data_IF_636040285758
#
_entry.id   IF_636040285758
#
_cell.length_a   1.000
_cell.length_b   1.000
_cell.length_c   1.000
_cell.angle_alpha   90.00
_cell.angle_beta   90.00
_cell.angle_gamma   90.00
#
_symmetry.space_group_name_H-M   'P 1'
#
loop_
_entity.id
_entity.type
_entity.pdbx_description
1 polymer ?
#
# COMPACT_ATOMS: atom_id res chain seq x y z
N UNK A 1 45.47 22.08 -30.46
CA UNK A 1 44.65 20.77 -31.61
C UNK A 1 43.83 19.99 -31.15
N UNK A 2 43.13 19.80 -31.69
CA UNK A 2 41.60 19.08 -31.36
C UNK A 2 41.13 19.55 -29.78
N UNK A 3 39.73 19.96 -30.16
CA UNK A 3 38.76 20.45 -29.25
C UNK A 3 37.86 18.98 -29.22
N UNK A 4 37.57 18.81 -28.49
CA UNK A 4 36.17 17.85 -27.67
C UNK A 4 34.83 18.67 -27.57
N UNK A 5 34.26 18.67 -28.64
CA UNK A 5 32.84 18.52 -28.32
C UNK A 5 31.65 18.63 -27.59
N UNK A 6 30.91 19.11 -26.63
CA UNK A 6 29.96 18.49 -26.03
C UNK A 6 28.75 18.94 -26.52
N UNK A 7 28.02 17.64 -26.52
CA UNK A 7 26.61 17.21 -27.48
C UNK A 7 25.50 17.96 -26.28
N UNK A 8 24.71 18.55 -25.90
CA UNK A 8 23.51 18.23 -25.65
C UNK A 8 22.46 17.71 -26.46
N UNK A 9 22.22 17.12 -25.12
CA UNK A 9 20.34 16.56 -25.77
C UNK A 9 19.33 17.62 -26.76
N UNK A 10 18.72 17.40 -27.27
CA UNK A 10 17.52 18.28 -28.17
C UNK A 10 16.32 17.74 -27.72
N UNK A 11 15.55 18.31 -26.78
CA UNK A 11 13.63 18.14 -26.28
C UNK A 11 13.16 18.45 -27.87
N UNK A 12 12.87 16.59 -28.09
CA UNK A 12 11.56 16.73 -28.89
C UNK A 12 10.14 16.80 -28.54
N UNK A 13 9.29 17.78 -28.39
CA UNK A 13 8.46 18.24 -28.03
C UNK A 13 7.10 17.33 -29.09
N UNK A 14 6.54 16.75 -28.58
CA UNK A 14 5.18 15.58 -29.46
C UNK A 14 3.91 16.59 -28.61
N UNK A 15 3.74 17.15 -29.71
CA UNK A 15 1.95 18.10 -28.73
C UNK A 15 0.89 16.96 -29.38
N UNK A 16 0.29 16.56 -28.04
CA UNK A 16 -1.29 16.17 -27.86
C UNK A 16 -2.58 16.73 -28.23
N UNK A 17 -2.86 17.31 -29.05
CA UNK A 17 -3.91 17.96 -29.06
C UNK A 17 -5.43 17.43 -28.18
N UNK A 18 -5.23 18.25 -27.73
CA UNK A 18 -7.18 18.03 -26.66
C UNK A 18 -8.15 18.24 -27.56
N UNK A 19 -8.85 17.45 -28.02
CA UNK A 19 -10.19 17.95 -28.61
C UNK A 19 -11.22 17.70 -27.52
N UNK A 20 -11.85 19.04 -27.10
CA UNK A 20 -12.81 19.63 -27.02
C UNK A 20 -14.18 19.61 -27.81
N UNK A 21 -15.51 18.19 -27.11
CA UNK A 21 -16.33 17.90 -27.71
C UNK A 21 -17.13 18.85 -26.88
N UNK A 22 -17.61 20.06 -27.55
CA UNK A 22 -18.46 21.36 -27.09
C UNK A 22 -20.08 20.42 -27.14
N UNK A 23 -20.76 20.11 -26.31
CA UNK A 23 -22.10 19.84 -25.95
C UNK A 23 -23.13 21.30 -25.66
N UNK A 24 -23.51 22.08 -26.90
CA UNK A 24 -24.01 22.99 -27.06
C UNK A 24 -25.51 22.38 -26.21
N UNK A 25 -25.76 23.62 -25.20
CA UNK A 25 -27.22 23.57 -24.45
C UNK A 25 -28.25 24.25 -25.57
N UNK A 26 -29.06 23.85 -25.91
CA UNK A 26 -30.23 24.31 -26.21
C UNK A 26 -31.75 24.51 -25.23
N UNK A 27 -31.95 25.55 -24.80
CA UNK A 27 -33.11 25.99 -24.53
C UNK A 27 -34.07 26.09 -24.79
N UNK A 28 -35.54 26.16 -24.80
CA UNK A 28 -36.82 26.43 -24.83
C UNK A 28 -37.90 25.86 -24.12
N UNK A 29 -38.55 26.59 -23.89
CA UNK A 29 -39.62 26.83 -22.62
C UNK A 29 -40.99 26.17 -23.03
N UNK A 30 -41.74 25.45 -21.59
CA UNK A 30 -42.98 25.01 -21.73
C UNK A 30 -43.42 25.59 -20.47
N UNK A 31 -44.63 25.54 -20.03
CA UNK A 31 -45.08 26.81 -18.89
C UNK A 31 -46.25 25.27 -18.14
N UNK A 32 -46.74 25.79 -17.21
CA UNK A 32 -46.81 24.45 -15.79
C UNK A 32 -48.34 24.42 -15.36
N UNK A 33 -48.53 23.92 -14.49
CA UNK A 33 -49.13 22.94 -13.65
C UNK A 33 -50.33 21.86 -13.89
N UNK A 34 -50.62 21.56 -12.62
CA UNK A 34 -50.54 20.97 -11.12
C UNK A 34 -50.44 19.52 -10.53
N UNK A 35 -50.13 19.76 -9.33
CA UNK A 35 -50.57 19.23 -8.06
C UNK A 35 -50.38 17.75 -7.84
N UNK A 36 -49.29 16.89 -6.82
CA UNK A 36 -49.98 16.05 -6.17
C UNK A 36 -48.75 16.14 -4.74
N UNK A 37 -48.95 16.29 -3.75
CA UNK A 37 -48.38 16.32 -2.28
C UNK A 37 -47.85 14.97 -2.42
N UNK A 38 -46.99 14.80 -1.36
CA UNK A 38 -46.23 13.92 -0.45
C UNK A 38 -45.04 13.36 -0.16
N UNK A 39 -44.47 13.27 0.87
CA UNK A 39 -43.22 12.51 1.52
C UNK A 39 -42.01 12.96 1.13
N UNK A 40 -41.33 13.69 2.14
CA UNK A 40 -39.90 13.96 2.40
C UNK A 40 -39.50 12.20 3.00
N UNK A 41 -38.72 11.74 3.03
CA UNK A 41 -37.22 10.97 3.61
C UNK A 41 -36.47 11.75 3.90
N UNK A 42 -35.82 11.78 5.45
CA UNK A 42 -34.70 12.93 5.35
C UNK A 42 -32.96 12.15 5.38
N UNK A 43 -32.20 12.84 5.65
CA UNK A 43 -30.87 12.75 5.41
C UNK A 43 -30.27 11.11 5.46
N UNK A 44 -29.99 9.95 4.92
CA UNK A 44 -29.44 9.27 4.81
C UNK A 44 -27.55 9.47 5.17
N UNK A 45 -27.47 9.02 6.07
CA UNK A 45 -25.65 8.98 6.65
C UNK A 45 -25.04 8.61 5.21
N UNK A 46 -23.61 9.57 5.30
CA UNK A 46 -23.06 9.25 4.72
C UNK A 46 -22.51 7.91 4.45
N UNK A 47 -22.11 7.29 3.43
CA UNK A 47 -21.73 6.01 2.96
C UNK A 47 -20.63 5.98 1.98
N UNK A 48 -19.73 6.03 3.18
CA UNK A 48 -18.16 5.95 3.01
C UNK A 48 -17.92 4.45 2.36
N UNK A 49 -17.63 4.94 0.85
CA UNK A 49 -16.76 3.55 0.21
C UNK A 49 -16.01 2.48 0.69
N UNK A 50 -16.68 1.74 0.83
CA UNK A 50 -15.66 0.57 1.24
C UNK A 50 -15.11 -0.28 -0.20
N UNK A 51 -14.28 -1.16 0.09
CA UNK A 51 -12.82 -0.73 -1.00
C UNK A 51 -13.82 -1.97 -2.33
N UNK A 52 -13.33 -1.25 -3.34
CA UNK A 52 -13.83 -2.09 -4.29
C UNK A 52 -13.58 -4.00 -4.46
N UNK A 53 -12.90 -4.54 -3.65
CA UNK A 53 -12.50 -5.74 -3.39
C UNK A 53 -13.83 -6.61 -2.79
N UNK A 54 -14.84 -6.01 -2.54
CA UNK A 54 -16.00 -6.82 -2.27
C UNK A 54 -17.24 -7.02 -3.53
N UNK A 55 -16.62 -6.59 -4.77
CA UNK A 55 -17.45 -6.03 -5.42
C UNK A 55 -17.29 -7.29 -6.56
N UNK A 56 -16.41 -8.28 -6.99
CA UNK A 56 -15.65 -8.71 -7.89
C UNK A 56 -16.35 -10.62 -7.44
N UNK A 57 -16.56 -10.64 -5.91
CA UNK A 57 -17.07 -11.95 -5.75
C UNK A 57 -18.63 -12.27 -6.06
N UNK A 58 -19.30 -10.90 -6.39
CA UNK A 58 -20.99 -11.31 -6.50
C UNK A 58 -21.35 -11.45 -7.95
N UNK A 59 -20.15 -11.51 -9.02
CA UNK A 59 -20.33 -11.67 -10.10
C UNK A 59 -20.25 -13.22 -10.70
N UNK A 60 -19.62 -13.87 -9.84
CA UNK A 60 -19.52 -15.93 -10.02
C UNK A 60 -20.37 -16.58 -9.67
N UNK A 61 -20.99 -16.19 -8.26
CA UNK A 61 -22.47 -16.60 -8.08
C UNK A 61 -23.55 -16.93 -8.71
N UNK A 62 -23.88 -16.28 -9.97
CA UNK A 62 -25.18 -15.92 -10.76
C UNK A 62 -24.88 -17.13 -11.43
N UNK A 63 -24.17 -18.03 -11.64
CA UNK A 63 -24.02 -19.49 -13.01
C UNK A 63 -24.58 -20.55 -12.27
N UNK A 64 -24.78 -20.78 -11.16
CA UNK A 64 -25.02 -21.65 -10.37
C UNK A 64 -26.31 -22.09 -10.13
N UNK A 65 -26.66 -23.67 -10.13
CA UNK A 65 -28.35 -23.75 -10.40
C UNK A 65 -28.85 -23.62 -9.02
N UNK A 66 -29.97 -23.64 -9.64
CA UNK A 66 -31.35 -22.73 -7.91
C UNK A 66 -31.04 -23.75 -6.95
N UNK A 67 -30.33 -24.80 -7.07
CA UNK A 67 -30.61 -26.20 -5.85
C UNK A 67 -29.86 -26.03 -5.38
N UNK A 68 -28.43 -25.22 -5.72
CA UNK A 68 -27.23 -24.97 -4.58
C UNK A 68 -27.36 -23.75 -3.95
N UNK A 69 -28.11 -22.90 -4.13
CA UNK A 69 -28.33 -21.65 -3.40
C UNK A 69 -29.01 -21.52 -2.13
N UNK A 70 -29.98 -23.08 -1.97
CA UNK A 70 -31.28 -23.42 -0.97
C UNK A 70 -29.75 -23.84 0.70
N UNK A 71 -28.49 -23.93 0.14
CA UNK A 71 -28.26 -25.02 1.20
C UNK A 71 -27.08 -24.34 1.78
N UNK A 72 -26.62 -23.21 1.28
CA UNK A 72 -25.30 -22.25 2.19
C UNK A 72 -26.10 -22.00 3.07
N UNK A 73 -25.26 -22.01 4.59
CA UNK A 73 -25.37 -21.01 5.66
C UNK A 73 -24.78 -20.01 5.75
N UNK A 74 -24.76 -18.57 6.21
CA UNK A 74 -23.54 -17.32 6.18
C UNK A 74 -22.48 -17.78 7.23
N UNK A 75 -22.20 -18.71 7.99
CA UNK A 75 -21.19 -19.61 8.70
C UNK A 75 -20.47 -20.14 7.66
N UNK A 76 -20.42 -20.60 6.67
CA UNK A 76 -19.71 -21.70 6.21
C UNK A 76 -18.97 -20.38 4.95
N UNK A 77 -18.14 -19.66 5.09
CA UNK A 77 -17.49 -18.32 4.49
C UNK A 77 -16.14 -19.50 3.60
N UNK A 78 -16.20 -19.13 2.99
CA UNK A 78 -15.01 -19.96 1.39
C UNK A 78 -13.25 -19.19 1.95
N UNK A 79 -13.13 -19.65 3.30
CA UNK A 79 -11.96 -18.95 3.66
C UNK A 79 -10.59 -19.77 3.45
N UNK A 80 -11.19 -21.23 2.98
CA UNK A 80 -10.12 -22.34 2.87
C UNK A 80 -9.02 -22.38 1.43
N UNK A 81 -9.47 -21.57 0.19
CA UNK A 81 -9.06 -21.59 -0.91
C UNK A 81 -7.82 -20.81 -1.81
N UNK A 82 -6.80 -21.14 -0.98
CA UNK A 82 -5.67 -20.80 -1.55
C UNK A 82 -5.22 -21.24 -3.44
N UNK A 83 -5.18 -20.09 -3.89
CA UNK A 83 -5.17 -20.39 -5.48
C UNK A 83 -3.43 -19.93 -5.86
N UNK A 84 -2.77 -20.11 -6.96
CA UNK A 84 -2.11 -19.63 -7.95
C UNK A 84 -2.32 -19.52 -8.97
N UNK A 85 -1.95 -17.80 -9.25
CA UNK A 85 -2.24 -17.54 -10.51
C UNK A 85 -1.39 -17.29 -11.36
N UNK A 86 -0.89 -17.43 -12.70
CA UNK A 86 0.06 -17.55 -13.45
C UNK A 86 -0.11 -16.72 -14.90
N UNK A 87 0.44 -15.77 -15.15
CA UNK A 87 0.37 -14.97 -16.05
C UNK A 87 1.28 -15.37 -16.94
N UNK A 88 1.10 -15.21 -18.76
CA UNK A 88 2.29 -15.38 -19.76
C UNK A 88 1.62 -14.39 -20.77
N UNK A 89 2.45 -13.18 -20.97
CA UNK A 89 1.77 -12.51 -22.19
C UNK A 89 3.33 -12.68 -23.25
N UNK A 90 2.60 -13.03 -24.48
CA UNK A 90 3.37 -12.63 -25.38
C UNK A 90 2.58 -11.50 -26.64
N UNK A 91 3.78 -11.10 -27.31
CA UNK A 91 3.89 -9.70 -28.08
C UNK A 91 4.38 -10.15 -29.07
N UNK A 92 3.82 -10.37 -30.69
CA UNK A 92 4.89 -10.17 -32.05
C UNK A 92 5.10 -9.26 -32.13
N UNK A 93 6.42 -9.23 -33.28
CA UNK A 93 6.75 -8.15 -33.34
C UNK A 93 5.38 -7.95 -34.73
N UNK A 94 5.57 -6.35 -34.91
CA UNK A 94 4.88 -5.94 -35.87
C UNK A 94 4.77 -5.65 -37.52
N UNK A 95 5.63 -6.35 -37.38
CA UNK A 95 5.55 -6.89 -38.96
C UNK A 95 4.95 -8.02 -39.61
N UNK A 96 4.12 -9.11 -38.77
CA UNK A 96 3.41 -10.05 -39.37
C UNK A 96 3.09 -10.66 -37.62
N UNK A 97 1.93 -10.14 -37.60
CA UNK A 97 1.19 -11.10 -36.75
C UNK A 97 0.77 -12.01 -37.16
N UNK A 98 1.28 -13.06 -36.52
CA UNK A 98 0.43 -14.98 -36.64
C UNK A 98 -1.47 -14.75 -36.81
N UNK A 99 -1.91 -15.31 -37.37
CA UNK A 99 -3.57 -15.35 -37.35
C UNK A 99 -4.23 -15.81 -35.89
N UNK A 100 -4.91 -15.25 -35.65
CA UNK A 100 -5.29 -15.59 -34.43
C UNK A 100 -6.08 -17.15 -33.97
N UNK A 101 -6.33 -16.93 -35.09
CA UNK A 101 -7.33 -18.57 -35.27
C UNK A 101 -6.25 -19.92 -35.74
N UNK A 102 -4.93 -19.43 -36.68
CA UNK A 102 -3.77 -20.17 -36.01
C UNK A 102 -3.03 -20.42 -34.81
N UNK A 103 -2.93 -19.60 -34.25
CA UNK A 103 -2.42 -19.07 -32.70
C UNK A 103 -3.49 -20.45 -31.75
N UNK A 104 -4.74 -20.44 -31.68
CA UNK A 104 -5.79 -20.80 -31.35
C UNK A 104 -5.63 -22.35 -31.46
N UNK A 105 -5.58 -22.60 -32.74
CA UNK A 105 -5.73 -24.22 -32.87
C UNK A 105 -4.59 -24.90 -32.48
N UNK A 106 -2.66 -23.97 -32.65
CA UNK A 106 -2.02 -24.18 -32.36
C UNK A 106 -1.12 -24.68 -31.10
N UNK A 107 -2.24 -24.40 -30.02
CA UNK A 107 -2.08 -24.25 -28.88
C UNK A 107 -3.23 -25.06 -27.87
N UNK A 108 -4.26 -25.62 -28.67
CA UNK A 108 -5.18 -26.18 -28.51
C UNK A 108 -4.76 -28.12 -27.92
N UNK A 109 -3.56 -28.47 -28.55
CA UNK A 109 -3.32 -29.64 -28.39
C UNK A 109 -2.70 -29.57 -27.04
N UNK A 110 -1.96 -28.47 -26.80
CA UNK A 110 -1.20 -28.66 -24.83
C UNK A 110 -1.91 -28.61 -24.26
N UNK A 111 -3.99 -28.29 -23.98
CA UNK A 111 -4.62 -28.56 -23.53
C UNK A 111 -5.61 -29.33 -23.50
N UNK A 112 -5.75 -30.06 -24.24
CA UNK A 112 -6.40 -31.41 -25.34
C UNK A 112 -5.75 -32.68 -24.62
N UNK A 113 -4.27 -32.71 -24.36
CA UNK A 113 -3.35 -33.53 -23.62
C UNK A 113 -3.54 -34.26 -22.39
N UNK A 114 -4.23 -32.82 -21.95
CA UNK A 114 -3.53 -32.74 -20.43
C UNK A 114 -5.15 -33.33 -19.91
N UNK A 115 -6.33 -33.32 -21.22
CA UNK A 115 -7.50 -33.88 -20.70
C UNK A 115 -8.23 -33.09 -20.23
N UNK A 116 -8.26 -31.33 -20.51
CA UNK A 116 -9.00 -30.58 -19.93
C UNK A 116 -10.03 -30.21 -21.38
N UNK A 117 -11.52 -29.44 -20.62
CA UNK A 117 -12.44 -29.39 -21.54
C UNK A 117 -12.41 -28.18 -22.13
N UNK A 118 -12.74 -27.83 -23.15
CA UNK A 118 -12.47 -26.74 -23.76
C UNK A 118 -13.38 -26.16 -24.46
N UNK A 119 -13.90 -24.71 -24.14
CA UNK A 119 -14.79 -23.99 -24.45
C UNK A 119 -14.13 -22.89 -25.30
N UNK A 120 -14.73 -22.00 -26.33
CA UNK A 120 -14.27 -21.42 -27.27
C UNK A 120 -15.15 -20.25 -27.75
N UNK A 121 -15.13 -18.88 -27.27
CA UNK A 121 -15.79 -17.54 -27.25
C UNK A 121 -15.36 -16.80 -28.77
N UNK A 122 -16.05 -16.50 -29.60
CA UNK A 122 -15.38 -15.42 -30.72
C UNK A 122 -16.50 -13.97 -29.98
N UNK A 123 -15.72 -13.30 -30.70
CA UNK A 123 -15.84 -11.85 -31.29
C UNK A 123 -15.70 -11.59 -32.58
N UNK A 124 -16.24 -11.00 -33.19
CA UNK A 124 -16.08 -10.45 -34.59
C UNK A 124 -14.99 -9.49 -34.68
N UNK A 125 -14.68 -8.69 -33.60
CA UNK A 125 -13.82 -7.63 -33.62
C UNK A 125 -12.92 -7.76 -32.78
N UNK A 126 -12.95 -8.50 -31.97
CA UNK A 126 -12.54 -8.68 -30.63
C UNK A 126 -11.44 -10.23 -30.41
N UNK A 127 -11.28 -10.81 -31.30
CA UNK A 127 -10.55 -12.12 -30.91
C UNK A 127 -11.21 -13.20 -30.40
N UNK A 128 -10.58 -13.98 -29.71
CA UNK A 128 -10.71 -15.46 -29.00
C UNK A 128 -10.64 -15.53 -27.72
N UNK A 129 -11.87 -15.91 -26.70
CA UNK A 129 -11.56 -16.50 -25.49
C UNK A 129 -11.49 -17.86 -25.58
N UNK A 130 -10.38 -18.95 -25.22
CA UNK A 130 -10.87 -19.98 -24.55
C UNK A 130 -10.19 -20.19 -23.50
N UNK A 131 -11.15 -21.13 -22.86
CA UNK A 131 -11.33 -21.45 -21.39
C UNK A 131 -11.32 -22.99 -21.46
N UNK A 132 -10.10 -23.57 -20.52
CA UNK A 132 -10.16 -25.15 -20.68
C UNK A 132 -10.35 -24.91 -19.19
N UNK A 133 -10.52 -26.37 -18.52
CA UNK A 133 -11.42 -26.68 -17.34
C UNK A 133 -10.97 -27.94 -17.46
N UNK A 134 -10.08 -28.18 -15.90
CA UNK A 134 -9.27 -29.37 -15.93
C UNK A 134 -10.54 -30.11 -15.06
N UNK A 135 -10.47 -31.54 -14.09
CA UNK A 135 -11.56 -32.13 -13.12
C UNK A 135 -10.59 -31.48 -11.98
N UNK A 136 -9.97 -31.92 -11.77
CA UNK A 136 -9.42 -31.30 -10.39
C UNK A 136 -9.67 -29.56 -9.99
N UNK A 137 -10.63 -29.02 -10.99
CA UNK A 137 -10.97 -27.55 -10.13
C UNK A 137 -10.10 -26.44 -10.98
N UNK A 138 -8.90 -26.85 -11.59
CA UNK A 138 -7.80 -25.94 -12.34
C UNK A 138 -8.55 -25.76 -13.29
N UNK A 139 -8.22 -24.46 -13.86
CA UNK A 139 -8.84 -24.14 -15.30
C UNK A 139 -7.65 -22.70 -15.55
N UNK A 140 -7.88 -22.88 -17.32
CA UNK A 140 -6.52 -21.85 -18.03
C UNK A 140 -7.96 -20.95 -19.13
N UNK A 141 -7.83 -19.85 -18.69
CA UNK A 141 -8.09 -18.60 -20.21
C UNK A 141 -6.87 -18.23 -21.12
N UNK A 142 -7.07 -18.48 -22.53
CA UNK A 142 -6.48 -17.83 -23.50
C UNK A 142 -7.07 -17.21 -23.86
N UNK A 143 -6.83 -15.79 -24.31
CA UNK A 143 -7.32 -14.60 -24.59
C UNK A 143 -6.36 -14.32 -25.87
N UNK A 144 -7.18 -14.51 -27.18
CA UNK A 144 -6.38 -13.89 -28.21
C UNK A 144 -6.94 -12.77 -28.97
N UNK A 145 -5.89 -11.16 -28.84
CA UNK A 145 -6.69 -10.50 -29.25
C UNK A 145 -5.99 -10.04 -31.09
N UNK A 146 -6.85 -9.63 -31.40
CA UNK A 146 -6.48 -9.73 -32.91
C UNK A 146 -5.71 -8.93 -33.34
N UNK A 147 -4.40 -7.62 -32.78
CA UNK A 147 -4.22 -6.89 -32.78
C UNK A 147 -2.13 -7.88 -32.48
N UNK A 148 -2.52 -8.85 -32.24
CA UNK A 148 -1.26 -10.04 -31.80
C UNK A 148 -1.46 -10.57 -30.38
N UNK A 149 -2.10 -9.70 -29.71
CA UNK A 149 -1.44 -9.69 -28.21
C UNK A 149 -1.73 -11.01 -27.81
N UNK A 150 -1.45 -11.71 -27.15
CA UNK A 150 -1.80 -13.13 -26.03
C UNK A 150 -1.72 -13.35 -24.76
N UNK A 151 -2.74 -13.33 -24.14
CA UNK A 151 -2.43 -13.52 -22.53
C UNK A 151 -2.83 -15.21 -21.88
N UNK A 152 -2.51 -15.34 -21.61
CA UNK A 152 -2.84 -17.03 -21.02
C UNK A 152 -2.58 -16.97 -19.45
N UNK A 153 -3.87 -17.14 -18.67
CA UNK A 153 -4.18 -17.24 -17.31
C UNK A 153 -3.81 -19.06 -17.28
N UNK A 154 -3.37 -19.15 -15.96
CA UNK A 154 -3.79 -20.07 -15.25
C UNK A 154 -4.14 -20.19 -13.30
N UNK A 155 -5.16 -21.10 -13.73
CA UNK A 155 -5.26 -20.94 -12.13
C UNK A 155 -5.58 -22.23 -11.53
N UNK A 156 -4.54 -22.83 -10.57
CA UNK A 156 -5.24 -24.31 -9.60
C UNK A 156 -5.09 -23.92 -8.24
N UNK A 157 -6.23 -24.77 -7.65
CA UNK A 157 -6.68 -25.47 -6.36
C UNK A 157 -5.61 -25.98 -6.50
N UNK A 158 -4.71 -25.93 -5.19
CA UNK A 158 -3.69 -26.54 -4.35
C UNK A 158 -2.39 -25.95 -4.45
N UNK A 159 -1.77 -26.54 -3.21
CA UNK A 159 -0.67 -25.61 -2.56
C UNK A 159 0.72 -26.92 -3.39
N UNK A 160 2.07 -26.86 -3.17
CA UNK A 160 3.49 -26.73 -3.54
C UNK A 160 3.88 -27.93 -4.60
N UNK A 161 3.06 -29.32 -4.12
CA UNK A 161 2.69 -30.42 -4.57
C UNK A 161 2.06 -30.35 -6.52
N UNK A 162 1.35 -29.61 -6.62
CA UNK A 162 0.96 -29.02 -8.33
C UNK A 162 1.26 -28.28 -8.89
N UNK A 163 2.38 -27.39 -8.42
CA UNK A 163 3.00 -26.27 -9.24
C UNK A 163 3.58 -26.99 -10.21
N UNK A 164 4.59 -27.93 -10.20
CA UNK A 164 5.17 -28.12 -11.75
C UNK A 164 4.51 -28.71 -12.30
N UNK A 165 3.16 -29.28 -12.06
CA UNK A 165 1.91 -29.46 -13.95
C UNK A 165 1.84 -27.96 -14.38
N UNK A 166 1.85 -26.93 -13.66
CA UNK A 166 1.83 -25.71 -14.25
C UNK A 166 2.93 -25.44 -14.96
N UNK A 167 3.77 -25.12 -14.24
CA UNK A 167 4.87 -24.67 -15.31
C UNK A 167 5.12 -25.93 -16.19
N UNK A 168 5.37 -26.81 -16.47
CA UNK A 168 5.13 -27.65 -16.96
C UNK A 168 4.25 -27.50 -18.62
N UNK A 169 3.00 -27.24 -17.98
CA UNK A 169 2.18 -26.16 -19.40
C UNK A 169 2.19 -25.25 -19.80
N UNK A 170 2.75 -24.13 -19.26
CA UNK A 170 3.56 -22.98 -19.69
C UNK A 170 4.59 -23.06 -20.28
N UNK A 171 5.54 -24.12 -20.02
CA UNK A 171 6.86 -24.19 -20.98
C UNK A 171 6.24 -24.64 -22.33
N UNK A 172 5.51 -25.57 -22.24
CA UNK A 172 5.00 -26.00 -23.43
C UNK A 172 4.44 -25.11 -24.45
N UNK A 173 3.54 -24.06 -23.40
CA UNK A 173 2.89 -23.10 -24.10
C UNK A 173 4.20 -21.91 -25.11
N UNK A 174 5.12 -21.58 -24.10
CA UNK A 174 6.24 -20.94 -24.51
C UNK A 174 6.84 -20.98 -25.89
N UNK A 175 7.51 -22.53 -25.72
CA UNK A 175 7.63 -23.50 -26.52
C UNK A 175 7.30 -23.26 -28.23
N UNK A 176 5.53 -23.93 -27.92
CA UNK A 176 5.06 -23.92 -29.44
C UNK A 176 4.46 -22.21 -29.61
N UNK A 177 4.62 -21.55 -29.10
CA UNK A 177 4.32 -20.20 -29.85
C UNK A 177 5.53 -19.57 -30.42
N UNK A 178 6.85 -20.02 -30.16
CA UNK A 178 7.95 -19.81 -30.23
C UNK A 178 7.71 -20.69 -32.26
N UNK A 179 7.23 -22.21 -32.13
CA UNK A 179 7.32 -22.55 -33.65
C UNK A 179 6.13 -21.82 -34.20
N UNK A 180 4.93 -21.20 -33.88
CA UNK A 180 3.79 -20.57 -34.20
C UNK A 180 4.52 -19.17 -35.26
N UNK A 181 5.21 -18.42 -34.64
CA UNK A 181 5.79 -17.63 -34.93
C UNK A 181 7.06 -16.97 -35.76
N UNK A 182 7.66 -18.06 -36.19
CA UNK A 182 8.47 -18.13 -37.30
C UNK A 182 9.57 -17.76 -37.28
N UNK A 183 10.46 -17.80 -35.92
CA UNK A 183 11.42 -16.35 -35.42
C UNK A 183 11.50 -15.13 -35.50
N UNK A 184 9.93 -14.50 -35.17
CA UNK A 184 9.81 -13.35 -34.86
C UNK A 184 10.28 -12.87 -33.97
N UNK A 185 10.74 -11.48 -33.58
CA UNK A 185 11.12 -11.15 -32.49
C UNK A 185 9.45 -11.08 -30.93
N UNK A 186 9.22 -11.89 -31.02
CA UNK A 186 8.80 -11.81 -29.91
C UNK A 186 8.95 -12.12 -28.43
N UNK A 187 8.09 -10.55 -27.68
CA UNK A 187 8.54 -10.12 -26.68
C UNK A 187 7.27 -11.28 -25.29
N UNK A 188 8.02 -12.16 -24.99
CA UNK A 188 7.58 -12.77 -23.85
C UNK A 188 7.49 -12.41 -22.54
N UNK A 189 6.07 -11.98 -21.64
CA UNK A 189 6.66 -12.30 -20.13
C UNK A 189 5.32 -12.87 -19.32
N UNK A 190 6.64 -13.75 -18.20
CA UNK A 190 6.17 -14.70 -17.31
C UNK A 190 6.76 -13.77 -16.42
N UNK A 191 5.34 -13.62 -15.66
CA UNK A 191 5.71 -13.09 -13.77
C UNK A 191 5.48 -14.48 -12.79
N UNK A 192 6.00 -14.08 -11.62
CA UNK A 192 5.91 -14.85 -10.85
C UNK A 192 4.08 -15.29 -10.56
N UNK A 193 4.01 -16.34 -10.09
CA UNK A 193 3.03 -16.82 -9.99
C UNK A 193 2.31 -15.88 -8.46
N UNK A 194 0.99 -15.02 -8.65
CA UNK A 194 0.56 -14.60 -7.70
C UNK A 194 -0.40 -15.55 -6.98
N UNK A 195 0.03 -16.26 -4.97
CA UNK A 195 -0.86 -16.67 -4.19
C UNK A 195 -1.97 -15.68 -4.23
N UNK A 196 -3.48 -16.40 -4.21
CA UNK A 196 -4.33 -15.63 -3.40
C UNK A 196 -5.38 -16.71 -2.72
N UNK A 197 -5.51 -15.99 -1.84
CA UNK A 197 -6.14 -16.21 -0.32
C UNK A 197 -4.93 -17.41 -0.39
N UNK A 198 -3.45 -17.47 -0.03
CA UNK A 198 -2.89 -18.06 1.33
C UNK A 198 -2.83 -17.38 2.40
N UNK A 199 -2.59 -18.48 3.00
CA UNK A 199 -2.36 -18.64 4.66
C UNK A 199 -1.03 -16.82 4.55
N UNK A 200 -0.58 -17.17 4.46
CA UNK A 200 0.52 -15.63 4.40
C UNK A 200 0.56 -15.10 3.17
N UNK A 201 -0.22 -13.94 3.70
CA UNK A 201 -0.25 -12.68 1.70
C UNK A 201 1.32 -11.88 2.25
N UNK A 202 1.68 -12.06 1.28
CA UNK A 202 3.04 -11.66 0.72
C UNK A 202 2.83 -10.54 -0.06
N UNK A 203 1.44 -9.83 -0.26
CA UNK A 203 1.14 -8.86 -1.42
C UNK A 203 0.98 -7.67 -0.01
N UNK A 204 1.84 -6.63 -0.64
CA UNK A 204 1.56 -5.42 0.47
C UNK A 204 2.13 -4.17 -0.22
N UNK A 205 1.18 -3.71 -1.04
CA UNK A 205 1.06 -2.56 -1.79
C UNK A 205 1.96 -1.15 -1.55
N UNK A 206 2.62 -0.61 -1.87
CA UNK A 206 3.01 0.87 -1.35
C UNK A 206 1.92 1.57 -1.53
N UNK A 207 2.79 3.22 -0.69
CA UNK A 207 1.47 4.06 -0.53
C UNK A 207 1.46 4.54 -1.91
N UNK A 208 1.98 4.26 -2.90
CA UNK A 208 1.45 5.12 -4.83
C UNK A 208 1.48 4.04 -5.39
N UNK A 209 0.27 2.66 -4.76
CA UNK A 209 -0.34 2.18 -5.50
C UNK A 209 0.01 0.86 -6.26
N UNK A 210 1.85 0.93 -6.01
CA UNK A 210 2.31 -0.15 -6.90
C UNK A 210 2.18 -1.90 -6.11
N UNK A 211 2.01 -2.82 -6.92
CA UNK A 211 1.80 -4.43 -6.56
C UNK A 211 3.64 -4.49 -6.05
N UNK A 212 3.56 -5.27 -4.70
CA UNK A 212 5.14 -5.58 -4.71
C UNK A 212 4.58 -6.87 -4.03
N UNK A 213 5.76 -7.64 -3.77
CA UNK A 213 5.91 -8.83 -3.12
C UNK A 213 6.84 -8.81 -2.56
N UNK A 214 6.30 -9.30 -1.06
CA UNK A 214 7.51 -9.35 -0.11
C UNK A 214 7.97 -11.24 -0.03
N UNK A 215 9.37 -10.75 0.36
CA UNK A 215 10.09 -12.40 0.58
C UNK A 215 9.27 -13.04 2.18
N UNK A 216 8.01 -13.22 2.49
CA UNK A 216 7.54 -13.80 4.00
C UNK A 216 7.19 -14.88 4.01
N UNK A 217 7.55 -15.49 5.31
CA UNK A 217 7.44 -16.76 4.83
C UNK A 217 7.03 -17.50 6.51
N UNK A 218 6.56 -16.36 7.46
CA UNK A 218 5.93 -16.46 8.90
C UNK A 218 4.93 -15.47 9.35
N UNK A 219 3.93 -15.72 9.50
CA UNK A 219 2.78 -14.90 10.19
C UNK A 219 3.27 -15.24 11.68
N UNK A 220 3.77 -14.22 12.30
CA UNK A 220 4.06 -14.36 13.91
C UNK A 220 3.30 -14.13 14.44
N UNK A 221 2.32 -12.80 13.86
CA UNK A 221 1.42 -12.17 15.11
C UNK A 221 0.32 -11.71 14.40
N UNK A 222 -0.56 -11.53 14.42
CA UNK A 222 -2.03 -11.32 13.48
C UNK A 222 -3.04 -11.06 14.59
N UNK A 223 -3.33 -10.04 15.05
CA UNK A 223 -4.67 -9.69 16.27
C UNK A 223 -4.96 -8.09 15.77
N UNK A 224 -6.25 -8.04 16.37
CA UNK A 224 -6.97 -6.11 15.94
C UNK A 224 -7.21 -6.27 17.57
N UNK A 225 -6.72 -5.29 17.89
CA UNK A 225 -6.37 -4.17 19.24
C UNK A 225 -8.33 -3.70 18.61
N UNK A 226 -8.34 -2.42 19.96
CA UNK A 226 -9.98 -1.67 19.68
C UNK A 226 -9.27 -0.76 19.28
N UNK A 227 -8.13 -0.74 18.49
CA UNK A 227 -8.00 0.35 17.58
C UNK A 227 -7.74 0.62 16.08
N UNK A 228 -6.50 -0.57 15.70
CA UNK A 228 -6.50 -1.11 14.55
C UNK A 228 -6.06 -2.42 14.39
N UNK A 229 -5.75 -3.30 13.26
CA UNK A 229 -5.40 -4.75 13.05
C UNK A 229 -4.10 -4.38 12.83
N UNK A 230 -3.40 -5.63 13.55
CA UNK A 230 -1.49 -5.41 14.10
C UNK A 230 -1.08 -6.68 13.51
N UNK A 231 -0.26 -6.56 12.48
CA UNK A 231 0.07 -7.64 11.99
C UNK A 231 1.67 -7.21 12.11
N UNK A 232 2.26 -8.82 12.52
CA UNK A 232 4.08 -9.01 12.79
C UNK A 232 4.19 -10.07 11.16
N UNK A 233 4.68 -9.89 10.63
CA UNK A 233 5.65 -10.93 9.48
C UNK A 233 6.39 -11.19 9.74
N UNK A 234 7.05 -12.39 9.35
CA UNK A 234 8.52 -12.59 9.13
C UNK A 234 9.11 -12.58 7.46
N UNK A 235 10.35 -11.48 6.83
CA UNK A 235 10.47 -11.63 5.76
C UNK A 235 12.14 -12.05 6.21
N UNK A 236 12.53 -12.72 5.27
CA UNK A 236 14.29 -13.56 5.07
C UNK A 236 15.22 -12.39 5.19
N UNK A 237 15.01 -11.25 4.45
CA UNK A 237 16.01 -10.18 4.09
C UNK A 237 15.30 -8.77 4.97
N UNK A 238 14.26 -8.62 5.77
CA UNK A 238 14.23 -7.83 6.28
C UNK A 238 14.11 -7.77 8.19
N UNK A 239 13.57 -9.00 7.88
CA UNK A 239 13.35 -9.44 9.71
C UNK A 239 12.02 -9.68 9.79
N UNK A 240 11.57 -9.45 10.92
CA UNK A 240 9.80 -8.82 11.40
C UNK A 240 9.82 -7.91 11.07
N UNK A 241 8.74 -7.46 10.25
CA UNK A 241 8.23 -6.19 10.19
C UNK A 241 6.61 -6.00 10.67
N UNK A 242 6.52 -5.29 11.16
CA UNK A 242 5.67 -4.44 11.74
C UNK A 242 4.55 -4.09 10.79
N UNK A 243 3.25 -4.19 10.49
CA UNK A 243 2.35 -3.59 9.81
C UNK A 243 1.17 -3.22 10.29
N UNK A 244 0.27 -2.12 10.15
CA UNK A 244 -0.24 -1.66 11.26
C UNK A 244 -1.58 -1.34 10.07
N UNK A 245 -3.04 -1.97 9.77
CA UNK A 245 -4.17 -1.86 9.32
C UNK A 245 -3.95 -1.60 7.59
N UNK A 246 -2.56 -2.40 7.41
CA UNK A 246 -2.50 -2.76 6.39
C UNK A 246 -1.45 -1.75 5.32
N UNK A 247 -0.59 -0.76 6.49
CA UNK A 247 0.31 -0.47 5.92
C UNK A 247 2.02 -0.27 6.49
N UNK A 248 2.92 -0.66 6.01
CA UNK A 248 4.10 -0.83 6.26
C UNK A 248 4.68 -0.11 7.55
N UNK A 249 4.66 -0.16 8.44
CA UNK A 249 5.32 0.78 9.34
C UNK A 249 6.85 0.60 9.50
N UNK A 250 7.45 -0.66 9.92
CA UNK A 250 8.25 -0.66 10.20
C UNK A 250 8.76 -2.04 10.19
N UNK A 251 10.53 -2.60 9.89
CA UNK A 251 11.28 -3.73 9.64
C UNK A 251 12.35 -3.99 11.20
N UNK A 252 12.74 -5.00 11.17
CA UNK A 252 13.96 -4.98 11.84
C UNK A 252 15.14 -4.72 10.69
N UNK A 253 14.98 -4.38 9.82
CA UNK A 253 16.07 -3.80 9.00
C UNK A 253 16.55 -2.19 9.07
N UNK A 254 14.93 -1.70 9.79
CA UNK A 254 14.67 -0.38 9.27
C UNK A 254 15.77 0.66 10.00
N UNK A 255 16.63 0.62 10.65
CA UNK A 255 17.86 1.59 11.39
C UNK A 255 17.65 2.70 10.53
N UNK A 256 17.60 2.70 8.97
CA UNK A 256 17.41 3.83 8.48
C UNK A 256 16.36 4.73 8.46
N UNK A 257 15.05 4.02 8.82
CA UNK A 257 14.16 5.04 9.50
C UNK A 257 14.15 5.93 10.77
N UNK A 258 14.53 4.94 11.56
CA UNK A 258 14.86 5.40 13.24
C UNK A 258 16.12 6.65 13.36
N UNK A 259 16.93 6.76 12.31
CA UNK A 259 17.97 7.61 12.13
C UNK A 259 17.49 8.75 11.48
N UNK A 260 16.75 8.45 10.10
CA UNK A 260 15.96 9.94 9.57
C UNK A 260 15.09 10.51 10.66
N UNK A 261 14.09 9.79 11.18
CA UNK A 261 13.48 10.65 11.78
C UNK A 261 14.00 11.28 13.18
N UNK A 262 15.09 10.88 13.95
CA UNK A 262 16.09 11.11 14.65
C UNK A 262 16.78 12.46 14.79
N UNK A 263 16.74 13.18 13.39
CA UNK A 263 17.46 13.45 12.43
C UNK A 263 19.29 13.79 11.74
N UNK A 264 19.08 12.43 11.40
CA UNK A 264 20.32 11.64 10.88
C UNK A 264 21.61 12.14 10.99
N UNK A 265 21.88 11.89 12.33
CA UNK A 265 23.15 12.52 13.06
C UNK A 265 23.04 13.27 13.48
N UNK A 266 22.34 14.50 13.30
CA UNK A 266 22.87 15.97 13.30
C UNK A 266 22.56 16.54 14.59
N UNK A 267 21.64 15.89 15.21
CA UNK A 267 21.44 16.36 16.60
C UNK A 267 21.94 15.75 18.20
N UNK A 268 22.54 16.63 19.10
CA UNK A 268 22.58 15.90 20.61
C UNK A 268 22.09 15.84 21.13
N UNK A 269 21.82 14.53 21.75
CA UNK A 269 20.46 14.32 22.68
C UNK A 269 21.18 14.09 24.44
N UNK A 270 22.29 14.30 24.56
CA UNK A 270 22.85 14.13 25.40
C UNK A 270 22.28 15.24 26.87
N UNK A 271 21.54 14.66 27.26
CA UNK A 271 20.80 15.66 28.91
C UNK A 271 19.60 16.28 28.09
N UNK A 272 18.98 16.14 27.57
CA UNK A 272 17.65 16.55 26.65
C UNK A 272 16.33 16.04 27.03
N UNK A 273 15.55 16.51 26.99
CA UNK A 273 14.27 16.60 27.17
C UNK A 273 13.33 16.16 25.71
N UNK A 274 12.88 14.91 25.56
CA UNK A 274 12.04 14.41 24.37
C UNK A 274 10.47 14.39 24.52
N UNK A 275 9.95 14.36 23.50
CA UNK A 275 9.03 13.99 23.46
C UNK A 275 8.58 12.77 22.18
N UNK A 276 7.85 11.55 22.07
CA UNK A 276 7.49 10.58 21.06
C UNK A 276 5.99 10.63 20.98
N UNK A 277 5.83 10.84 19.82
CA UNK A 277 4.19 10.68 19.49
C UNK A 277 4.08 9.21 18.89
N UNK A 278 3.38 8.34 19.32
CA UNK A 278 3.39 6.86 18.78
C UNK A 278 4.87 6.32 19.02
N UNK A 279 5.32 5.78 17.96
CA UNK A 279 6.49 4.83 18.31
C UNK A 279 6.33 3.56 18.96
N UNK A 280 5.19 3.23 19.08
CA UNK A 280 5.04 1.35 19.53
C UNK A 280 5.94 0.42 19.54
N UNK A 281 6.75 0.56 18.06
CA UNK A 281 7.87 -0.23 17.91
C UNK A 281 8.75 -0.17 18.75
N UNK A 282 9.31 0.72 19.59
CA UNK A 282 9.92 1.48 20.68
C UNK A 282 11.51 1.77 20.03
N UNK A 283 11.54 1.65 18.41
CA UNK A 283 13.23 1.82 17.90
C UNK A 283 13.94 3.37 18.83
N UNK A 284 12.86 3.94 18.40
CA UNK A 284 13.26 5.36 18.60
C UNK A 284 13.58 5.75 19.81
N UNK A 285 12.55 5.54 21.28
CA UNK A 285 12.91 5.29 22.41
C UNK A 285 14.24 4.36 22.53
N UNK A 286 14.60 3.49 21.96
CA UNK A 286 15.44 2.58 22.48
C UNK A 286 16.79 3.08 21.81
N UNK A 287 17.26 3.98 20.69
CA UNK A 287 18.11 4.25 20.32
C UNK A 287 18.58 5.75 21.13
N UNK A 288 17.42 6.47 21.47
CA UNK A 288 17.68 7.60 22.46
C UNK A 288 18.28 7.63 23.59
N UNK A 289 17.33 6.37 24.02
CA UNK A 289 18.17 5.89 25.34
C UNK A 289 19.74 5.56 25.97
N UNK A 290 20.02 5.41 24.78
CA UNK A 290 21.60 4.88 24.53
C UNK A 290 22.48 6.50 24.33
N UNK A 291 21.61 6.88 24.17
CA UNK A 291 22.28 8.68 23.89
C UNK A 291 22.02 9.44 25.18
N UNK A 292 22.18 9.08 26.35
CA UNK A 292 21.86 9.67 27.98
C UNK A 292 21.12 10.93 27.98
N UNK A 293 19.64 11.22 27.38
CA UNK A 293 18.55 11.91 27.32
C UNK A 293 18.44 12.47 28.77
N UNK A 294 18.26 13.51 29.04
CA UNK A 294 17.64 13.54 30.64
C UNK A 294 16.38 13.22 30.30
N UNK A 295 14.92 13.07 30.18
CA UNK A 295 14.33 12.56 30.05
C UNK A 295 13.81 12.39 28.32
N UNK A 296 13.05 11.17 28.04
CA UNK A 296 12.08 10.88 27.01
C UNK A 296 10.93 10.31 27.23
N UNK A 297 10.04 10.70 26.67
CA UNK A 297 8.39 10.63 27.44
C UNK A 297 7.94 10.18 26.02
N UNK A 298 7.68 8.89 25.56
CA UNK A 298 6.60 8.26 24.44
C UNK A 298 5.13 8.13 25.25
N UNK A 299 4.77 8.42 24.18
CA UNK A 299 2.77 8.47 24.38
C UNK A 299 2.62 7.83 23.07
N UNK A 300 2.49 6.76 23.54
CA UNK A 300 1.82 5.85 22.60
C UNK A 300 0.45 5.12 23.29
N UNK A 301 -0.99 5.04 22.13
CA UNK A 301 -2.28 5.28 22.35
C UNK A 301 -2.65 3.24 22.31
N UNK A 302 -1.66 2.19 21.95
CA UNK A 302 -2.14 0.88 21.62
C UNK A 302 -0.83 -0.24 22.67
N UNK A 303 -1.66 -0.50 23.46
CA UNK A 303 -0.93 -1.24 24.47
C UNK A 303 -0.73 -2.73 23.53
N UNK A 304 -1.05 -3.36 22.38
CA UNK A 304 -1.00 -4.38 22.05
C UNK A 304 0.00 -4.48 20.78
N UNK A 305 0.35 -2.89 20.31
CA UNK A 305 1.51 -2.89 19.78
C UNK A 305 2.67 -2.99 20.15
N UNK A 306 2.76 -2.30 21.57
CA UNK A 306 4.05 -2.64 22.40
C UNK A 306 4.18 -3.71 22.96
N UNK A 307 2.91 -4.77 23.28
CA UNK A 307 3.50 -6.06 23.88
C UNK A 307 3.91 -6.86 22.59
N UNK A 308 3.26 -6.95 21.34
CA UNK A 308 3.94 -7.44 20.32
C UNK A 308 5.16 -7.02 19.47
N UNK A 309 5.55 -5.91 19.58
CA UNK A 309 6.80 -5.51 19.21
C UNK A 309 7.66 -5.68 20.48
N UNK A 310 7.56 -5.75 21.46
CA UNK A 310 8.20 -6.43 22.74
C UNK A 310 8.58 -7.34 22.52
N UNK A 311 7.70 -8.37 22.33
CA UNK A 311 7.68 -10.01 22.05
C UNK A 311 8.90 -9.92 20.66
N UNK A 312 8.41 -9.20 19.41
CA UNK A 312 8.75 -10.25 18.47
C UNK A 312 9.41 -8.84 17.83
N UNK A 313 9.85 -7.83 17.74
CA UNK A 313 11.07 -6.84 17.37
C UNK A 313 12.08 -6.08 18.01
N UNK A 314 12.32 -7.59 18.62
CA UNK A 314 13.33 -7.50 19.36
C UNK A 314 15.08 -6.49 18.87
N UNK A 315 15.15 -6.93 17.67
CA UNK A 315 16.27 -6.10 17.05
C UNK A 315 16.09 -4.39 16.93
N UNK A 316 14.66 -3.88 16.73
CA UNK A 316 14.69 -2.58 17.09
C UNK A 316 14.35 -2.25 18.38
N UNK A 317 13.39 -2.79 19.40
CA UNK A 317 13.53 -2.25 20.30
C UNK A 317 14.30 -2.74 21.86
N UNK A 318 15.06 -3.76 21.85
CA UNK A 318 15.99 -4.17 22.28
C UNK A 318 15.25 -4.62 23.83
N UNK A 319 15.87 -4.36 24.59
CA UNK A 319 15.07 -4.76 25.82
C UNK A 319 14.28 -3.39 26.67
N UNK A 320 14.03 -2.13 26.03
CA UNK A 320 13.85 -0.63 26.27
C UNK A 320 12.01 -0.86 27.21
N UNK A 321 11.47 -1.77 26.27
CA UNK A 321 10.25 -1.70 26.89
C UNK A 321 9.79 -3.19 27.26
N UNK A 322 11.09 -4.26 27.75
CA UNK A 322 10.79 -4.63 29.51
C UNK A 322 10.21 -3.94 30.84
N UNK A 323 10.37 -2.53 30.81
CA UNK A 323 9.81 -1.83 31.57
C UNK A 323 9.47 -0.45 31.11
N UNK A 324 8.20 -0.11 31.46
CA UNK A 324 7.62 1.33 30.71
C UNK A 324 7.69 2.45 31.11
N UNK A 325 9.25 2.25 32.51
CA UNK A 325 9.61 3.56 32.66
C UNK A 325 11.46 2.85 32.94
N UNK A 326 12.12 3.73 33.25
CA UNK A 326 13.26 3.68 33.59
C UNK A 326 13.60 5.33 34.19
N UNK A 327 15.07 4.87 34.29
CA UNK A 327 15.82 6.62 34.90
C UNK A 327 15.77 7.44 34.34
N UNK A 328 15.94 7.55 32.67
CA UNK A 328 15.92 8.20 31.62
C UNK A 328 14.42 8.36 30.40
N UNK A 329 13.40 7.58 30.74
CA UNK A 329 12.68 7.27 29.97
C UNK A 329 11.29 7.03 31.05
N UNK A 330 9.99 7.53 30.65
CA UNK A 330 8.98 6.67 30.13
C UNK A 330 8.14 6.55 29.02
N UNK A 331 7.04 5.55 29.32
CA UNK A 331 5.99 5.53 28.00
C UNK A 331 4.54 5.53 28.60
N UNK A 332 3.65 6.38 28.17
CA UNK A 332 2.54 6.84 28.76
C UNK A 332 1.21 5.89 27.41
N UNK A 333 0.64 4.93 28.38
CA UNK A 333 -0.33 4.44 27.40
C UNK A 333 -1.57 5.06 26.97
N UNK A 334 -1.75 6.05 26.43
CA UNK A 334 -2.56 7.28 26.46
C UNK A 334 -2.76 7.66 25.08
N UNK A 335 -3.88 8.27 24.25
CA UNK A 335 -3.98 8.95 23.33
C UNK A 335 -3.11 10.29 23.59
N UNK A 336 -2.56 10.74 22.36
CA UNK A 336 -1.32 11.66 22.55
C UNK A 336 -1.90 13.16 22.69
N UNK A 337 -3.43 13.09 21.87
CA UNK A 337 -3.87 14.44 21.71
C UNK A 337 -4.10 15.41 22.88
N UNK A 338 -5.07 14.04 24.37
CA UNK A 338 -5.27 14.98 25.03
C UNK A 338 -3.73 15.66 26.30
N UNK A 339 -2.66 14.66 25.65
CA UNK A 339 -1.43 14.18 26.75
C UNK A 339 -1.01 16.07 26.05
N UNK A 340 -0.76 15.88 24.92
CA UNK A 340 -0.03 17.46 24.26
C UNK A 340 -0.83 18.52 24.76
N UNK A 341 -2.49 18.35 25.16
CA UNK A 341 -3.13 19.24 25.53
C UNK A 341 -2.51 19.70 26.93
N UNK A 342 -2.35 18.85 27.97
CA UNK A 342 -2.01 18.90 28.92
C UNK A 342 -0.82 19.73 29.31
N UNK A 343 0.23 19.22 28.52
CA UNK A 343 1.64 19.69 28.28
C UNK A 343 1.64 21.36 27.95
N UNK A 344 1.04 21.56 27.04
CA UNK A 344 0.74 23.00 26.68
C UNK A 344 0.29 23.60 27.52
N UNK A 345 -0.82 23.64 28.06
CA UNK A 345 -1.48 24.10 29.45
C UNK A 345 -0.95 24.40 30.87
N UNK A 346 0.18 23.37 30.76
CA UNK A 346 1.20 23.42 31.66
C UNK A 346 2.47 24.03 31.58
N UNK A 347 2.56 24.67 30.20
CA UNK A 347 3.80 25.34 29.73
C UNK A 347 4.87 24.41 29.56
N UNK A 348 4.79 23.18 29.90
CA UNK A 348 5.97 22.10 29.92
C UNK A 348 6.84 21.88 28.05
N UNK A 349 7.73 22.27 27.82
CA UNK A 349 8.17 22.50 26.51
C UNK A 349 9.86 21.13 26.67
N UNK A 350 9.67 20.87 25.49
CA UNK A 350 11.12 19.95 25.14
C UNK A 350 12.04 20.32 23.84
N UNK A 351 13.07 19.94 24.42
CA UNK A 351 14.50 20.21 23.04
C UNK A 351 14.23 19.30 21.61
N UNK A 352 13.35 18.19 21.70
CA UNK A 352 12.62 17.42 20.29
C UNK A 352 11.05 16.83 20.64
N UNK A 353 10.50 17.34 19.52
CA UNK A 353 9.19 16.66 19.55
C UNK A 353 9.48 15.43 18.11
N UNK A 354 9.30 14.19 18.45
CA UNK A 354 9.62 13.42 17.27
C UNK A 354 7.68 12.40 17.46
N UNK A 355 7.08 13.04 16.03
CA UNK A 355 5.88 12.43 15.70
C UNK A 355 5.95 11.39 14.56
N UNK A 356 5.96 10.09 15.43
CA UNK A 356 5.69 8.58 15.00
C UNK A 356 4.59 8.34 14.92
N UNK A 357 3.46 8.84 14.60
CA UNK A 357 2.41 8.20 14.64
C UNK A 357 1.87 7.57 13.45
N UNK A 358 1.43 6.82 12.65
CA UNK A 358 0.44 6.34 11.78
C UNK A 358 0.49 7.20 10.59
N UNK A 359 0.19 6.98 9.32
CA UNK A 359 0.16 7.45 8.19
C UNK A 359 -1.27 8.27 8.33
N UNK A 360 -2.09 7.73 8.92
CA UNK A 360 -3.64 8.58 9.41
C UNK A 360 -3.66 8.54 10.23
N UNK A 361 -3.33 9.55 11.70
CA UNK A 361 -2.93 8.98 12.65
C UNK A 361 -4.58 8.43 13.97
N UNK A 362 -4.74 7.46 14.68
CA UNK A 362 -5.84 7.61 15.21
C UNK A 362 -6.28 8.36 16.08
N UNK A 363 -7.62 8.24 15.84
CA UNK A 363 -8.23 9.24 16.66
C UNK A 363 -9.73 8.41 17.47
N UNK A 364 -10.04 9.19 18.48
CA UNK A 364 -10.95 8.15 19.46
C UNK A 364 -12.30 9.22 19.32
N UNK A 365 -11.66 10.38 18.69
CA UNK A 365 -13.54 11.26 18.31
C UNK A 365 -14.25 11.16 16.83
N UNK A 366 -15.46 11.63 16.88
CA UNK A 366 -16.17 11.67 15.43
C UNK A 366 -15.94 12.93 14.72
N UNK A 367 -15.24 13.92 15.82
CA UNK A 367 -15.29 15.02 15.49
C UNK A 367 -14.18 15.91 14.47
N UNK A 368 -13.24 14.73 13.74
CA UNK A 368 -12.15 15.64 12.51
C UNK A 368 -13.02 15.47 11.24
N UNK A 369 -13.81 16.54 10.93
CA UNK A 369 -14.18 17.10 9.40
C UNK A 369 -12.86 16.97 8.25
N UNK A 370 -11.67 16.93 8.61
CA UNK A 370 -10.49 16.73 7.63
C UNK A 370 -9.21 15.77 8.07
N UNK A 371 -8.90 14.88 7.32
CA UNK A 371 -7.65 14.66 7.91
C UNK A 371 -6.25 15.39 7.63
N UNK A 372 -6.69 16.56 6.93
CA UNK A 372 -5.49 17.91 6.81
C UNK A 372 -6.01 18.58 8.46
N UNK A 373 -6.92 18.77 8.65
CA UNK A 373 -7.31 19.63 10.07
C UNK A 373 -6.63 19.03 10.77
N UNK A 374 -6.73 17.41 10.96
CA UNK A 374 -6.23 16.73 12.23
C UNK A 374 -4.49 16.87 12.34
N UNK A 375 -4.14 16.58 11.43
CA UNK A 375 -2.68 16.54 11.04
C UNK A 375 -2.01 18.50 11.64
N UNK A 376 -2.73 19.01 10.79
CA UNK A 376 -2.55 20.37 11.69
C UNK A 376 -2.47 20.74 13.22
N UNK A 377 -3.35 20.03 14.01
CA UNK A 377 -3.63 20.12 14.84
C UNK A 377 -2.79 19.45 15.69
N UNK A 378 -2.50 18.23 15.31
CA UNK A 378 -1.05 17.66 15.91
C UNK A 378 0.12 18.12 15.84
N UNK A 379 0.25 19.43 14.82
CA UNK A 379 1.35 19.82 14.15
C UNK A 379 1.12 21.13 15.59
N UNK A 380 -0.02 21.92 15.28
CA UNK A 380 -0.11 23.03 16.51
C UNK A 380 0.33 22.52 17.58
N UNK A 381 0.03 21.55 17.79
CA UNK A 381 0.05 21.02 19.48
C UNK A 381 1.28 21.12 19.85
N UNK A 382 2.15 19.96 18.84
CA UNK A 382 3.82 19.77 19.17
C UNK A 382 4.45 20.74 19.04
N UNK A 383 4.21 22.45 18.18
CA UNK A 383 5.00 23.49 18.44
C UNK A 383 4.66 23.98 19.68
N UNK A 384 3.72 24.11 20.36
CA UNK A 384 3.11 24.67 21.59
C UNK A 384 4.07 24.18 22.79
N UNK A 385 4.18 23.03 22.82
CA UNK A 385 5.55 22.20 23.22
C UNK A 385 6.92 21.66 22.87
N UNK A 386 7.65 22.53 21.78
CA UNK A 386 8.39 22.54 21.35
C UNK A 386 9.14 23.73 21.91
N UNK A 387 10.85 23.90 22.27
CA UNK A 387 11.05 24.93 23.04
C UNK A 387 11.19 25.84 22.03
N UNK A 388 11.62 27.25 21.62
CA UNK A 388 11.96 28.04 20.78
C UNK A 388 13.07 27.62 19.83
N UNK A 389 14.59 26.78 20.92
CA UNK A 389 15.68 26.69 19.64
C UNK A 389 15.55 25.27 19.40
N UNK A 390 14.30 24.17 20.02
CA UNK A 390 14.11 22.72 19.30
C UNK A 390 13.80 22.17 17.63
N UNK A 391 13.96 21.46 18.01
CA UNK A 391 13.30 20.91 16.71
C UNK A 391 12.45 19.79 16.72
N UNK A 392 11.01 20.23 15.66
CA UNK A 392 10.23 18.63 15.64
C UNK A 392 10.96 17.63 14.01
N UNK A 393 10.65 16.67 14.37
CA UNK A 393 11.01 15.75 13.41
C UNK A 393 9.35 14.60 12.91
N UNK A 394 9.36 14.70 11.80
CA UNK A 394 8.05 13.29 11.58
C UNK A 394 8.75 12.32 10.28
N UNK A 395 8.21 11.49 10.11
CA UNK A 395 8.18 10.97 8.61
C UNK A 395 6.85 11.46 7.74
N UNK A 396 7.37 11.89 6.62
CA UNK A 396 5.93 12.41 5.92
C UNK A 396 5.25 11.99 4.93
N UNK A 397 5.76 11.42 3.72
CA UNK A 397 5.02 10.43 2.91
C UNK A 397 6.14 9.95 1.82
N UNK A 398 5.98 8.67 0.78
CA UNK A 398 6.40 8.65 -0.49
C UNK A 398 6.90 9.70 -0.97
N UNK A 399 7.76 9.54 -1.80
CA UNK A 399 8.24 11.13 -2.50
C UNK A 399 7.52 11.32 -4.09
N UNK A 400 6.77 10.13 -4.36
CA UNK A 400 5.40 10.06 -5.45
C UNK A 400 3.92 10.90 -5.44
N UNK A 401 3.89 10.85 -4.22
CA UNK A 401 2.42 11.65 -3.74
C UNK A 401 2.99 13.22 -3.36
N UNK A 402 3.49 13.71 -4.58
CA UNK A 402 3.42 15.16 -4.67
C UNK A 402 2.27 16.15 -4.17
N UNK A 403 1.05 15.60 -4.37
CA UNK A 403 0.11 16.56 -3.85
C UNK A 403 -0.09 16.32 -2.40
N UNK A 404 -0.44 15.06 -1.79
CA UNK A 404 0.60 15.04 -0.56
C UNK A 404 0.95 15.49 0.18
N UNK A 405 2.24 16.00 -0.34
CA UNK A 405 3.54 16.52 0.34
C UNK A 405 2.74 17.95 0.18
N UNK A 406 2.55 18.83 -0.39
CA UNK A 406 2.21 19.89 -0.81
C UNK A 406 1.13 20.01 0.21
N UNK A 407 0.03 19.32 0.37
CA UNK A 407 -1.06 19.46 1.30
C UNK A 407 -0.10 19.82 2.85
N UNK A 408 0.27 18.77 3.31
CA UNK A 408 1.00 18.61 4.14
C UNK A 408 2.02 20.24 4.40
N UNK A 409 2.93 20.11 3.47
CA UNK A 409 3.42 21.51 3.73
C UNK A 409 2.50 22.61 3.86
N UNK A 410 1.25 22.90 3.22
CA UNK A 410 0.78 24.13 4.08
C UNK A 410 0.25 24.28 4.76
N UNK A 411 -0.06 22.85 5.50
CA UNK A 411 -0.55 23.08 7.03
C UNK A 411 0.50 23.70 7.90
N UNK A 412 1.94 23.09 7.59
CA UNK A 412 2.77 23.72 8.30
C UNK A 412 2.80 25.67 8.27
N UNK A 413 2.28 26.04 7.33
CA UNK A 413 2.14 27.53 7.41
C UNK A 413 1.02 27.98 7.90
N UNK A 414 0.13 27.33 8.34
CA UNK A 414 -0.99 27.67 9.44
C UNK A 414 -1.21 27.24 11.16
N UNK A 415 0.44 27.09 11.17
CA UNK A 415 0.27 26.96 12.60
C UNK A 415 0.50 28.50 13.44
N UNK A 416 0.11 28.31 14.91
CA UNK A 416 -0.24 29.57 16.17
C UNK A 416 1.27 30.45 15.82
N UNK A 417 2.42 29.76 15.69
CA UNK A 417 3.78 30.73 15.31
C UNK A 417 4.36 30.20 13.85
N UNK A 418 5.42 30.91 13.18
CA UNK A 418 5.82 30.88 11.93
C UNK A 418 6.69 29.72 11.85
N UNK A 419 7.10 28.50 11.58
CA UNK A 419 8.23 27.87 10.93
C UNK A 419 8.88 28.10 9.66
N UNK A 420 9.98 27.36 10.24
CA UNK A 420 10.98 26.90 9.08
C UNK A 420 11.11 25.47 9.07
N UNK A 421 11.09 24.86 7.43
CA UNK A 421 11.30 23.37 7.50
C UNK A 421 12.55 22.95 6.30
N UNK A 422 13.12 21.40 6.70
CA UNK A 422 13.82 21.02 5.40
C UNK A 422 13.36 19.81 5.60
N UNK A 423 13.10 18.90 4.38
CA UNK A 423 12.84 17.89 4.36
C UNK A 423 13.99 17.01 3.54
N UNK A 424 14.17 15.42 3.52
CA UNK A 424 14.93 14.76 3.69
C UNK A 424 14.60 13.23 2.32
N UNK A 425 15.41 13.06 1.65
CA UNK A 425 14.45 11.86 0.89
C UNK A 425 15.77 10.47 1.24
N UNK A 426 14.36 9.56 1.91
CA UNK A 426 15.43 8.51 2.71
C UNK A 426 15.09 7.33 2.05
N UNK A 427 15.96 6.30 1.46
CA UNK A 427 15.42 4.87 1.98
C UNK A 427 15.40 4.21 2.70
N UNK A 428 14.00 3.52 3.13
CA UNK A 428 13.72 2.93 4.14
C UNK A 428 13.73 1.06 3.34
N UNK A 429 14.91 0.16 3.97
CA UNK A 429 14.89 -0.94 3.37
C UNK A 429 13.56 -1.98 2.90
N UNK A 430 12.60 -1.92 4.24
CA UNK A 430 11.59 -2.25 4.05
C UNK A 430 10.09 -1.99 3.23
N UNK A 431 10.47 -0.61 2.79
CA UNK A 431 8.90 -0.05 1.92
C UNK A 431 8.87 0.06 0.95
N UNK A 432 10.00 -0.19 0.03
CA UNK A 432 10.11 -0.56 -1.24
C UNK A 432 9.79 0.29 -2.20
N UNK A 433 10.08 1.61 -1.77
CA UNK A 433 9.75 3.27 -1.91
C UNK A 433 10.77 4.27 -1.56
N UNK A 434 10.72 5.18 -2.13
CA UNK A 434 11.86 6.25 -1.26
C UNK A 434 10.28 7.41 -0.53
N UNK A 435 11.10 7.53 0.65
CA UNK A 435 10.44 8.33 1.70
C UNK A 435 10.76 9.51 1.64
N UNK A 436 10.01 11.13 2.15
CA UNK A 436 10.36 11.89 2.87
C UNK A 436 10.08 11.84 4.12
N UNK A 437 10.98 13.01 4.84
CA UNK A 437 11.07 12.95 6.02
C UNK A 437 11.17 14.32 6.55
N UNK A 438 10.55 15.17 7.28
CA UNK A 438 10.92 16.66 7.62
C UNK A 438 11.74 16.45 8.76
N UNK A 439 12.12 18.07 8.91
CA UNK A 439 12.38 18.69 10.39
C UNK A 439 12.04 19.79 9.85
N UNK A 440 11.11 20.37 11.15
CA UNK A 440 11.00 21.64 11.13
C UNK A 440 11.01 22.67 12.82
N UNK A 441 11.60 23.66 12.59
CA UNK A 441 11.54 24.49 13.51
C UNK A 441 11.06 25.73 13.88
N UNK A 442 10.86 26.79 14.87
CA UNK A 442 10.49 27.62 14.76
C UNK A 442 11.45 28.80 14.88
N UNK A 443 10.41 29.29 13.84
CA UNK A 443 11.49 30.49 12.87
C UNK A 443 12.05 31.69 14.44
N UNK A 444 13.08 32.28 14.39
CA UNK A 444 13.69 33.28 15.17
C UNK A 444 12.80 34.56 15.27
N UNK A 445 12.28 34.46 16.37
CA UNK A 445 11.53 35.66 17.22
C UNK A 445 12.15 36.97 16.26
N UNK A 446 11.80 38.11 15.24
CA UNK A 446 12.03 39.44 14.66
C UNK A 446 12.88 40.32 16.20
#
# INVERSE_FOLDING_TARGET
MAAAAVMEPEASALAAGACCLNVRKQEGPQQPDPAEEAVRPGPTAGMVMAPQALRLGLVELKALSPSVQSSLKPSDCLTDFASQRLTLTILPSPCSPADGETILKGLQSIFQEQGMTESVHTWQDHGYLATYINKNGSFANLRIYPHGLVLLDLQSYDGDAQGKEVDSLLNKVEERMKELSQDSTERVKRLPPIVRGGAIDRYWPTADGRLVEYDIDEVVYDEDSPYQNIKILHSKQFGNILILSGDVNLAESDLAYTRAIMGSGKEDYTGKDVLILGGGDGGILCEIVKLKPKMVTMVEIDQMVIDGCKKYMRKTCGDVLDNLKGDCYQVLIEDCIPVLKRYAKEGREFDYVINDLTAVPISTSPEEDSTWEFLRLILDLSMKVLKQNGKYFTQGNCVNLTEALSLYEEQLGRLYCPVEFSKETVCVPSYLELWVFYTVWKKAKP
#
